data_IF_856884720499
#
_entry.id   IF_856884720499
#
_cell.length_a   1.000
_cell.length_b   1.000
_cell.length_c   1.000
_cell.angle_alpha   90.00
_cell.angle_beta   90.00
_cell.angle_gamma   90.00
#
_symmetry.space_group_name_H-M   'P 1'
#
loop_
_entity.id
_entity.type
_entity.pdbx_description
1 polymer ?
#
# COMPACT_ATOMS: atom_id res chain seq x y z
N UNK A 1 19.95 -12.08 -18.54
CA UNK A 1 18.73 -11.45 -17.76
C UNK A 1 18.32 -11.41 -16.35
N UNK A 2 18.22 -10.20 -15.69
CA UNK A 2 18.00 -10.06 -14.52
C UNK A 2 16.68 -9.75 -14.75
N UNK A 3 16.09 -11.18 -13.41
CA UNK A 3 14.42 -11.19 -13.05
C UNK A 3 14.47 -10.23 -12.00
N UNK A 4 13.97 -9.28 -12.27
CA UNK A 4 12.71 -8.29 -11.15
C UNK A 4 11.89 -10.01 -10.37
N UNK A 5 12.69 -10.01 -9.29
CA UNK A 5 11.81 -10.72 -8.09
C UNK A 5 10.73 -9.35 -7.87
N UNK A 6 9.28 -10.11 -8.75
CA UNK A 6 8.45 -9.23 -8.04
C UNK A 6 7.66 -9.96 -6.69
N UNK A 7 7.76 -9.61 -5.46
CA UNK A 7 7.46 -10.22 -4.29
C UNK A 7 5.99 -10.47 -4.73
N UNK A 8 5.39 -11.75 -3.86
CA UNK A 8 4.24 -12.14 -4.38
C UNK A 8 3.11 -10.62 -3.80
N UNK A 9 2.06 -10.73 -4.52
CA UNK A 9 1.14 -9.86 -4.56
C UNK A 9 0.44 -10.64 -3.29
N UNK A 10 -0.10 -9.76 -1.82
CA UNK A 10 -1.07 -10.02 -1.16
C UNK A 10 -2.15 -9.31 -1.48
N UNK A 11 -3.51 -10.06 -0.86
CA UNK A 11 -4.48 -9.44 -1.14
C UNK A 11 -5.24 -9.47 -0.09
N UNK A 12 -6.00 -8.70 1.18
CA UNK A 12 -6.82 -8.77 2.23
C UNK A 12 -7.73 -7.83 1.95
N UNK A 13 -8.76 -8.37 3.20
CA UNK A 13 -10.24 -7.44 3.08
C UNK A 13 -9.90 -6.83 4.55
N UNK A 14 -9.93 -5.41 4.41
CA UNK A 14 -10.30 -4.54 5.61
C UNK A 14 -11.39 -3.66 6.11
N UNK A 15 -11.71 -4.11 6.94
CA UNK A 15 -13.20 -2.93 7.43
C UNK A 15 -12.74 -1.83 7.72
N UNK A 16 -13.38 -0.87 7.30
CA UNK A 16 -13.18 0.14 8.03
C UNK A 16 -14.33 0.71 7.77
N UNK A 17 -14.53 1.45 9.36
CA UNK A 17 -15.72 2.27 9.42
C UNK A 17 -17.16 0.91 8.54
N UNK A 18 -17.33 0.20 9.19
CA UNK A 18 -18.11 -0.91 8.60
C UNK A 18 -18.62 -1.24 7.00
N UNK A 19 -17.50 -0.57 6.14
CA UNK A 19 -17.65 -0.98 4.97
C UNK A 19 -15.89 -2.22 4.75
N UNK A 20 -16.47 -2.44 4.03
CA UNK A 20 -15.17 -3.99 3.31
C UNK A 20 -14.90 -3.03 2.72
N UNK A 21 -13.23 -3.02 2.97
CA UNK A 21 -12.39 -2.65 1.23
C UNK A 21 -11.43 -4.04 0.98
N UNK A 22 -11.49 -4.09 -0.12
CA UNK A 22 -10.83 -5.58 -0.56
C UNK A 22 -8.99 -4.52 -1.36
N UNK A 23 -8.36 -4.55 -0.22
CA UNK A 23 -6.98 -4.13 -0.52
C UNK A 23 -5.71 -5.10 -1.39
N UNK A 24 -5.09 -5.11 -2.28
CA UNK A 24 -4.27 -5.64 -2.96
C UNK A 24 -3.13 -4.86 -2.97
N UNK A 25 -2.09 -5.68 -2.37
CA UNK A 25 -0.84 -4.59 -1.94
C UNK A 25 0.42 -5.65 -2.88
N UNK A 26 1.59 -5.24 -3.52
CA UNK A 26 2.21 -5.41 -4.32
C UNK A 26 3.77 -5.18 -4.12
N UNK A 27 4.69 -5.55 -2.98
CA UNK A 27 5.76 -4.96 -2.74
C UNK A 27 6.68 -5.45 -3.97
N UNK A 28 7.60 -4.19 -4.67
CA UNK A 28 8.47 -3.66 -5.64
C UNK A 28 9.52 -2.90 -5.07
N UNK A 29 10.38 -3.26 -5.18
CA UNK A 29 11.99 -2.30 -5.00
C UNK A 29 12.25 -1.76 -6.65
N UNK A 30 12.08 -0.10 -5.91
CA UNK A 30 12.79 0.84 -6.55
C UNK A 30 13.95 1.49 -6.72
N UNK A 31 14.90 1.64 -7.18
CA UNK A 31 16.38 2.88 -6.39
C UNK A 31 16.72 2.09 -5.03
N UNK A 32 16.54 0.80 -4.95
CA UNK A 32 16.96 0.24 -3.84
C UNK A 32 16.23 0.71 -2.37
N UNK A 33 14.81 1.14 -2.80
CA UNK A 33 13.85 1.57 -2.02
C UNK A 33 12.54 0.47 -1.95
N UNK A 34 12.40 -0.53 -0.81
CA UNK A 34 11.19 -1.03 -1.47
C UNK A 34 9.68 -0.18 -1.41
N UNK A 35 9.00 -0.32 -1.69
CA UNK A 35 7.51 -0.05 -2.59
C UNK A 35 6.60 -0.94 -2.47
N UNK A 36 5.60 -0.36 -2.04
CA UNK A 36 4.17 -0.81 -1.63
C UNK A 36 2.99 -0.52 -3.24
N UNK A 37 2.83 -1.15 -4.20
CA UNK A 37 1.36 -0.81 -4.83
C UNK A 37 0.32 -1.36 -4.03
N UNK A 38 -0.29 -0.70 -3.73
CA UNK A 38 -1.47 -0.58 -2.98
C UNK A 38 -2.78 -0.81 -4.09
N UNK A 39 -3.75 -1.43 -4.14
CA UNK A 39 -5.04 -1.06 -4.79
C UNK A 39 -6.30 -1.52 -3.72
N UNK A 40 -7.11 -0.83 -3.42
CA UNK A 40 -8.74 -0.61 -2.52
C UNK A 40 -9.46 -0.62 -3.65
N UNK A 41 -10.49 -1.65 -3.09
CA UNK A 41 -11.51 -2.53 -3.92
C UNK A 41 -11.22 -1.98 -5.58
N UNK A 42 -10.23 -2.54 -5.89
CA UNK A 42 -9.91 -2.20 -7.16
C UNK A 42 -9.79 -1.13 -8.31
N UNK A 43 -10.01 0.09 -7.02
CA UNK A 43 -9.61 1.17 -7.82
C UNK A 43 -8.34 1.63 -8.20
N UNK A 44 -7.53 2.42 -8.82
CA UNK A 44 -6.03 2.82 -8.97
C UNK A 44 -5.09 2.35 -8.02
N UNK A 45 -4.05 1.59 -8.87
CA UNK A 45 -2.55 1.47 -7.84
C UNK A 45 -1.90 2.85 -7.15
N UNK A 46 -2.15 3.11 -6.09
CA UNK A 46 -1.16 4.14 -5.28
C UNK A 46 0.25 3.64 -5.31
N UNK A 47 1.02 4.37 -5.23
CA UNK A 47 1.81 3.60 -4.43
C UNK A 47 2.28 4.19 -2.88
N UNK A 48 2.63 3.49 -2.10
CA UNK A 48 3.09 3.42 -0.93
C UNK A 48 4.46 3.54 -0.55
N UNK A 49 5.33 4.20 0.24
CA UNK A 49 6.92 4.64 0.45
C UNK A 49 6.77 4.36 2.03
N UNK A 50 7.67 4.18 2.34
CA UNK A 50 8.10 3.94 4.03
C UNK A 50 8.04 5.55 4.30
N UNK A 51 8.02 6.21 5.13
CA UNK A 51 7.94 7.80 5.66
C UNK A 51 8.55 7.11 6.96
N UNK A 52 9.65 7.42 7.18
CA UNK A 52 10.53 7.64 8.57
C UNK A 52 10.00 8.73 9.85
N UNK A 53 9.55 9.99 9.13
CA UNK A 53 8.89 11.09 9.54
C UNK A 53 8.07 10.37 10.59
N UNK A 54 6.53 10.22 10.19
CA UNK A 54 5.48 9.32 10.52
C UNK A 54 5.55 8.16 11.50
N UNK A 55 7.05 7.80 10.82
CA UNK A 55 7.30 5.76 10.84
C UNK A 55 6.22 5.22 10.49
N UNK A 56 5.67 5.38 9.28
CA UNK A 56 4.69 4.40 8.27
C UNK A 56 4.46 4.21 6.91
N UNK A 57 4.12 3.46 6.44
CA UNK A 57 3.71 3.44 4.83
C UNK A 57 2.78 5.05 4.67
N UNK A 58 2.99 5.59 3.85
CA UNK A 58 2.72 6.43 2.89
C UNK A 58 2.24 6.62 1.52
N UNK A 59 1.14 6.87 1.14
CA UNK A 59 1.20 7.01 -0.41
C UNK A 59 1.76 8.42 -0.70
N UNK A 60 2.19 8.01 -2.10
CA UNK A 60 3.35 9.23 -2.31
C UNK A 60 2.84 9.87 -3.84
N UNK A 61 2.04 8.73 -4.16
CA UNK A 61 1.13 9.06 -5.65
C UNK A 61 0.37 10.24 -5.72
N UNK A 62 0.48 10.98 -6.28
CA UNK A 62 -0.49 12.47 -6.56
C UNK A 62 -2.17 12.30 -6.55
N UNK A 63 -2.62 11.25 -6.76
CA UNK A 63 -3.88 10.86 -6.39
C UNK A 63 -3.82 10.06 -5.01
N UNK A 64 -2.88 9.88 -4.87
CA UNK A 64 -3.01 9.63 -2.85
C UNK A 64 -3.68 10.10 -1.73
N UNK A 65 -4.53 11.94 -2.97
CA UNK A 65 -5.50 12.43 -2.01
C UNK A 65 -7.38 12.05 -1.98
N UNK A 66 -7.60 10.56 -3.01
CA UNK A 66 -8.55 10.06 -2.83
C UNK A 66 -9.02 8.78 -2.09
N UNK A 67 -7.40 8.78 -1.52
CA UNK A 67 -8.10 7.74 -0.14
C UNK A 67 -8.28 7.88 1.52
N UNK A 68 -9.14 7.64 1.95
CA UNK A 68 -9.63 8.64 3.26
C UNK A 68 -8.40 7.99 4.15
N UNK A 69 -8.10 8.83 4.99
CA UNK A 69 -7.15 8.97 5.89
C UNK A 69 -7.27 7.57 6.76
N UNK A 70 -8.25 7.35 6.80
CA UNK A 70 -8.83 6.06 7.94
C UNK A 70 -8.55 5.01 7.12
N UNK A 71 -8.61 4.91 6.14
CA UNK A 71 -8.08 3.64 5.00
C UNK A 71 -6.68 3.51 5.08
N UNK A 72 -5.89 4.68 4.55
CA UNK A 72 -4.48 4.76 4.70
C UNK A 72 -3.93 4.41 5.72
N UNK A 73 -4.42 5.05 6.89
CA UNK A 73 -3.84 4.64 8.58
C UNK A 73 -3.96 2.87 8.63
N UNK A 74 -5.38 2.50 8.32
CA UNK A 74 -5.30 0.91 8.41
C UNK A 74 -4.44 -0.18 7.16
N UNK A 75 -4.54 0.33 6.11
CA UNK A 75 -3.51 -0.03 5.41
C UNK A 75 -1.55 0.06 6.04
N UNK A 76 -1.14 1.37 6.27
CA UNK A 76 -0.34 1.39 6.83
C UNK A 76 0.10 0.50 8.24
N UNK A 77 -0.62 0.20 8.87
CA UNK A 77 -0.81 -0.82 9.83
C UNK A 77 -0.57 -2.20 9.59
N UNK A 78 -1.13 -2.59 8.16
CA UNK A 78 -1.13 -3.86 8.35
C UNK A 78 0.29 -4.32 7.68
N UNK A 79 0.80 -3.03 6.45
CA UNK A 79 1.83 -3.35 5.66
C UNK A 79 2.90 -3.56 6.90
N UNK A 80 3.21 -2.72 8.30
CA UNK A 80 3.82 -2.60 9.43
C UNK A 80 4.09 -3.91 9.97
N UNK A 81 2.62 -4.84 9.80
CA UNK A 81 3.02 -6.07 10.32
C UNK A 81 3.24 -7.22 9.22
N UNK A 82 3.71 -6.58 8.47
CA UNK A 82 4.25 -7.29 7.25
C UNK A 82 5.82 -8.09 7.46
#
# INVERSE_FOLDING_TARGET
MPGTSVAATKTFTLLVDKAPYEVKIQPFDFNDEKRFYVSVNASTYHVFTWDAEVSGWRAIDDEGADLSDVVEAAISQKLQAQ
#
